data_IF_965009970968
#
_entry.id   IF_965009970968
#
_cell.length_a   1.000
_cell.length_b   1.000
_cell.length_c   1.000
_cell.angle_alpha   90.00
_cell.angle_beta   90.00
_cell.angle_gamma   90.00
#
_symmetry.space_group_name_H-M   'P 1'
#
loop_
_entity.id
_entity.type
_entity.pdbx_description
1 polymer ?
#
# COMPACT_ATOMS: atom_id res chain seq x y z
N UNK A 1 -29.40 32.80 -27.36
CA UNK A 1 -27.87 32.19 -27.85
C UNK A 1 -26.62 32.39 -27.33
N UNK A 2 -26.66 33.50 -27.12
CA UNK A 2 -24.97 33.38 -26.09
C UNK A 2 -25.36 32.61 -24.74
N UNK A 3 -26.08 32.76 -23.61
CA UNK A 3 -26.04 31.98 -22.60
C UNK A 3 -26.16 30.08 -23.17
N UNK A 4 -26.32 29.92 -24.06
CA UNK A 4 -26.56 28.73 -24.29
C UNK A 4 -24.96 28.16 -24.77
N UNK A 5 -24.14 28.78 -25.75
CA UNK A 5 -22.65 28.95 -26.22
C UNK A 5 -21.91 28.91 -24.72
N UNK A 6 -22.09 29.63 -23.67
CA UNK A 6 -21.31 29.47 -22.64
C UNK A 6 -21.65 28.58 -21.82
N UNK A 7 -22.37 27.62 -21.81
CA UNK A 7 -23.07 26.57 -21.00
C UNK A 7 -21.97 25.36 -21.44
N UNK A 8 -22.10 25.57 -22.83
CA UNK A 8 -21.57 24.32 -23.62
C UNK A 8 -19.94 24.14 -23.67
N UNK A 9 -19.37 25.80 -23.81
CA UNK A 9 -17.79 26.12 -23.25
C UNK A 9 -17.22 25.49 -21.95
N UNK A 10 -18.30 26.09 -20.91
CA UNK A 10 -17.96 25.36 -19.67
C UNK A 10 -17.93 24.49 -19.30
N UNK A 11 -18.79 23.84 -19.97
CA UNK A 11 -19.06 22.00 -19.76
C UNK A 11 -18.03 21.20 -20.35
N UNK A 12 -17.69 21.57 -21.85
CA UNK A 12 -16.06 21.07 -22.54
C UNK A 12 -14.98 21.15 -21.84
N UNK A 13 -14.73 22.75 -21.42
CA UNK A 13 -13.57 22.96 -20.28
C UNK A 13 -13.50 21.98 -19.10
N UNK A 14 -14.85 21.75 -18.78
CA UNK A 14 -14.61 21.01 -17.45
C UNK A 14 -14.26 19.53 -17.79
N UNK A 15 -15.10 18.69 -18.75
CA UNK A 15 -14.88 17.29 -19.20
C UNK A 15 -13.46 17.38 -19.75
N UNK A 16 -12.54 18.31 -20.47
CA UNK A 16 -11.31 18.68 -20.32
C UNK A 16 -10.35 18.53 -19.17
N UNK A 17 -10.61 19.18 -18.06
CA UNK A 17 -10.12 19.23 -17.10
C UNK A 17 -9.78 17.63 -16.42
N UNK A 18 -11.21 17.27 -16.38
CA UNK A 18 -11.52 16.16 -15.63
C UNK A 18 -10.30 15.08 -16.04
N UNK A 19 -10.36 14.95 -17.86
CA UNK A 19 -9.99 14.22 -18.41
C UNK A 19 -8.07 14.09 -18.02
N UNK A 20 -7.51 15.77 -18.25
CA UNK A 20 -6.15 15.46 -18.09
C UNK A 20 -5.97 15.33 -16.30
N UNK A 21 -6.50 14.73 -15.45
CA UNK A 21 -6.15 15.38 -14.38
C UNK A 21 -6.16 13.65 -14.19
N UNK A 22 -7.60 12.77 -14.79
CA UNK A 22 -7.26 11.34 -14.78
C UNK A 22 -6.20 10.80 -15.36
N UNK A 23 -5.64 11.20 -16.19
CA UNK A 23 -4.72 11.27 -17.61
C UNK A 23 -3.05 11.54 -16.51
N UNK A 24 -3.14 12.57 -15.85
CA UNK A 24 -2.20 13.09 -15.06
C UNK A 24 -2.05 11.66 -13.43
N UNK A 25 -3.13 11.50 -13.00
CA UNK A 25 -3.49 10.58 -12.39
C UNK A 25 -2.85 9.19 -12.22
N UNK A 26 -3.18 8.60 -13.16
CA UNK A 26 -2.58 7.23 -13.75
C UNK A 26 -1.16 7.57 -14.09
N UNK A 27 -0.46 8.41 -14.80
CA UNK A 27 0.71 8.74 -14.91
C UNK A 27 1.65 8.61 -13.59
N UNK A 28 0.98 9.24 -12.84
CA UNK A 28 1.81 9.52 -11.87
C UNK A 28 1.97 8.09 -11.14
N UNK A 29 0.54 7.42 -10.85
CA UNK A 29 0.53 6.13 -10.07
C UNK A 29 1.68 4.65 -10.98
N UNK A 30 1.72 5.15 -12.00
CA UNK A 30 2.72 3.94 -13.17
C UNK A 30 4.02 4.88 -12.65
N UNK A 31 4.14 5.94 -12.46
CA UNK A 31 5.68 6.13 -12.31
C UNK A 31 6.11 6.39 -10.77
N UNK A 32 5.12 5.64 -10.00
CA UNK A 32 5.75 5.53 -8.87
C UNK A 32 5.76 4.09 -8.53
N UNK A 33 4.87 3.17 -8.97
CA UNK A 33 5.04 1.84 -9.22
C UNK A 33 6.07 1.18 -9.70
N UNK A 34 6.44 1.65 -11.21
CA UNK A 34 8.04 1.39 -11.56
C UNK A 34 8.90 2.13 -11.14
N UNK A 35 9.25 2.87 -10.22
CA UNK A 35 9.71 3.25 -9.47
C UNK A 35 10.28 2.65 -8.61
N UNK A 36 9.26 2.36 -7.37
CA UNK A 36 9.27 0.95 -6.57
C UNK A 36 9.47 -0.22 -6.76
N UNK A 37 9.39 -0.82 -8.38
CA UNK A 37 9.93 -1.94 -8.60
C UNK A 37 11.56 -2.14 -9.16
N UNK A 38 11.60 -1.02 -9.43
CA UNK A 38 13.29 -1.24 -9.83
C UNK A 38 14.10 -0.59 -8.64
N UNK A 39 13.73 0.15 -8.10
CA UNK A 39 14.51 0.36 -6.62
C UNK A 39 14.38 -0.77 -5.65
N UNK A 40 13.18 -2.10 -5.77
CA UNK A 40 13.14 -3.33 -4.90
C UNK A 40 13.99 -3.71 -5.18
N UNK A 41 13.92 -3.95 -7.02
CA UNK A 41 14.89 -4.90 -7.85
C UNK A 41 16.52 -4.21 -7.21
N UNK A 42 16.70 -3.47 -7.68
CA UNK A 42 18.23 -3.49 -7.87
C UNK A 42 18.80 -2.93 -6.32
N UNK A 43 18.36 -2.92 -4.87
CA UNK A 43 18.67 -2.48 -3.75
C UNK A 43 18.20 -3.68 -3.06
N UNK A 44 17.20 -4.41 -3.63
CA UNK A 44 17.01 -5.90 -2.92
C UNK A 44 17.78 -6.78 -2.97
N UNK A 45 18.50 -7.03 -4.15
CA UNK A 45 19.56 -7.78 -5.32
C UNK A 45 20.52 -7.62 -4.12
N UNK A 46 21.04 -6.00 -4.14
CA UNK A 46 22.29 -5.95 -3.46
C UNK A 46 22.45 -6.38 -1.52
N UNK A 47 20.73 -6.28 -0.75
CA UNK A 47 20.70 -6.12 0.05
C UNK A 47 20.96 -7.80 0.23
N UNK A 48 20.21 -8.56 -0.33
CA UNK A 48 20.36 -9.46 -0.49
C UNK A 48 21.47 -10.48 -0.17
N UNK A 49 22.08 -10.67 -1.39
CA UNK A 49 23.64 -10.76 -1.37
C UNK A 49 24.53 -9.99 -0.33
N UNK A 50 24.27 -9.26 -0.01
CA UNK A 50 25.16 -8.45 1.30
C UNK A 50 25.11 -9.43 2.29
N UNK A 51 23.36 -9.35 2.97
CA UNK A 51 23.07 -10.20 3.73
C UNK A 51 23.79 -11.54 3.87
N UNK A 52 23.34 -12.16 3.37
CA UNK A 52 23.06 -13.71 2.74
C UNK A 52 22.32 -14.37 2.74
N UNK A 53 21.60 -15.60 2.59
CA UNK A 53 20.15 -16.45 2.71
C UNK A 53 19.96 -16.40 4.56
N UNK A 54 20.52 -16.38 5.13
CA UNK A 54 20.52 -16.94 6.48
C UNK A 54 19.75 -15.47 6.85
N UNK A 55 21.05 -14.38 6.74
CA UNK A 55 19.98 -13.16 7.31
C UNK A 55 18.75 -12.69 6.90
N UNK A 56 19.31 -12.52 5.43
CA UNK A 56 18.27 -12.17 4.67
C UNK A 56 16.92 -12.58 5.07
N UNK A 57 16.83 -14.28 5.53
CA UNK A 57 15.34 -14.94 5.80
C UNK A 57 15.06 -14.85 6.85
N UNK A 58 15.29 -14.10 7.70
CA UNK A 58 15.40 -14.02 9.13
C UNK A 58 14.47 -12.41 9.07
N UNK A 59 15.02 -11.49 8.03
CA UNK A 59 14.50 -10.44 7.50
C UNK A 59 12.87 -10.34 6.94
N UNK A 60 13.14 -11.05 5.61
CA UNK A 60 12.26 -11.20 5.13
C UNK A 60 10.55 -12.52 5.63
N UNK A 61 11.22 -13.22 6.57
CA UNK A 61 10.53 -13.76 7.86
C UNK A 61 9.59 -13.21 8.76
N UNK A 62 10.53 -12.04 9.24
CA UNK A 62 10.32 -11.25 10.07
C UNK A 62 8.90 -9.77 9.27
N UNK A 63 9.18 -9.44 8.23
CA UNK A 63 8.45 -8.77 7.72
C UNK A 63 7.08 -9.59 6.83
N UNK A 64 7.14 -10.96 6.90
CA UNK A 64 5.97 -11.65 6.16
C UNK A 64 4.87 -12.06 7.34
N UNK A 65 5.74 -11.81 8.80
CA UNK A 65 5.05 -12.31 9.98
C UNK A 65 4.34 -11.48 10.42
N UNK A 66 4.87 -10.03 10.42
CA UNK A 66 4.07 -8.90 10.90
C UNK A 66 2.54 -8.30 9.27
N UNK A 67 3.68 -8.63 8.47
CA UNK A 67 2.40 -7.97 7.32
C UNK A 67 0.78 -9.34 7.66
N UNK A 68 1.54 -11.01 8.30
CA UNK A 68 -0.17 -11.59 8.12
C UNK A 68 -0.95 -10.72 9.32
N UNK A 69 -0.29 -10.24 10.45
CA UNK A 69 -1.53 -9.43 11.41
C UNK A 69 -1.67 -8.00 10.94
N UNK A 70 -0.86 -7.28 9.93
CA UNK A 70 -0.96 -6.06 9.72
C UNK A 70 -2.66 -5.82 8.94
N UNK A 71 -3.11 -6.78 8.57
CA UNK A 71 -4.29 -6.78 8.12
C UNK A 71 -5.75 -6.74 9.05
N UNK A 72 -5.28 -6.80 10.51
CA UNK A 72 -6.13 -6.72 11.67
C UNK A 72 -6.00 -4.90 11.80
N UNK A 73 -5.20 -4.36 11.06
CA UNK A 73 -4.85 -2.86 11.77
C UNK A 73 -5.54 -1.84 10.69
N UNK A 74 -5.17 -2.40 9.60
CA UNK A 74 -6.02 -2.17 8.35
C UNK A 74 -7.64 -2.20 8.05
N UNK A 75 -8.33 -3.48 8.89
CA UNK A 75 -9.88 -3.65 9.03
C UNK A 75 -10.15 -3.70 7.86
N UNK A 76 -9.46 -3.59 6.15
CA UNK A 76 -10.07 -3.45 5.30
C UNK A 76 -10.75 -2.26 4.79
N UNK A 77 -10.47 -0.92 6.19
CA UNK A 77 -10.55 0.34 5.65
C UNK A 77 -10.96 1.01 4.39
N UNK A 78 -9.59 0.71 3.59
CA UNK A 78 -9.43 1.46 2.66
C UNK A 78 -10.51 1.91 1.59
N UNK A 79 -11.32 0.98 1.16
CA UNK A 79 -12.17 0.68 0.37
C UNK A 79 -13.28 1.56 0.74
N UNK A 80 -13.60 1.69 2.34
CA UNK A 80 -15.00 2.16 2.37
C UNK A 80 -14.71 3.55 2.64
N UNK A 81 -13.27 3.34 3.26
CA UNK A 81 -12.73 5.26 3.44
C UNK A 81 -12.67 5.80 2.15
N UNK A 82 -12.23 5.89 1.07
CA UNK A 82 -12.23 6.17 -0.06
C UNK A 82 -13.94 6.65 -0.49
N UNK A 83 -14.51 5.48 -0.45
CA UNK A 83 -15.75 6.10 -0.84
C UNK A 83 -16.53 6.45 -0.31
N UNK A 84 -16.78 6.44 1.43
CA UNK A 84 -17.60 7.82 2.04
C UNK A 84 -16.98 9.08 1.66
N UNK A 85 -15.78 9.04 1.70
CA UNK A 85 -14.89 10.67 1.45
C UNK A 85 -15.22 11.45 0.73
N UNK A 86 -14.94 10.23 -0.88
CA UNK A 86 -15.85 10.47 -2.20
C UNK A 86 -17.06 11.16 -2.32
N UNK A 87 -17.98 10.78 -1.45
CA UNK A 87 -19.72 11.08 -1.23
C UNK A 87 -20.03 12.52 0.13
N UNK A 88 -19.45 12.30 0.74
CA UNK A 88 -19.82 13.11 2.28
C UNK A 88 -18.37 14.05 2.37
N UNK A 89 -18.04 15.59 1.45
CA UNK A 89 -17.03 16.25 1.64
C UNK A 89 -17.12 17.14 3.30
N UNK A 90 -18.63 17.40 3.55
CA UNK A 90 -18.70 18.32 4.79
C UNK A 90 -18.75 17.71 5.60
N UNK A 91 -18.21 16.01 5.96
CA UNK A 91 -18.28 15.34 6.63
C UNK A 91 -16.40 15.36 7.22
N UNK A 92 -15.73 15.41 5.85
CA UNK A 92 -14.21 14.82 5.83
C UNK A 92 -13.46 14.70 7.21
N UNK A 93 -13.58 15.77 7.81
CA UNK A 93 -12.83 15.43 9.57
C UNK A 93 -13.77 15.18 10.59
N UNK A 94 -14.91 14.39 10.65
CA UNK A 94 -14.96 13.29 11.09
C UNK A 94 -14.53 11.76 10.55
N UNK A 95 -14.89 11.86 9.29
CA UNK A 95 -14.83 10.39 8.75
C UNK A 95 -13.19 10.14 8.95
N UNK A 96 -12.16 11.03 8.55
CA UNK A 96 -10.48 11.04 8.76
C UNK A 96 -10.56 10.97 10.19
N UNK A 97 -10.85 11.49 11.13
CA UNK A 97 -10.14 11.67 12.64
C UNK A 97 -11.12 10.13 13.10
N UNK A 98 -12.31 9.63 12.28
CA UNK A 98 -12.71 8.48 13.03
C UNK A 98 -11.82 7.27 12.70
N UNK A 99 -11.50 7.12 11.28
CA UNK A 99 -10.94 6.26 10.60
C UNK A 99 -9.27 6.23 11.53
N UNK A 100 -8.66 7.41 11.45
CA UNK A 100 -7.28 7.29 12.53
C UNK A 100 -7.58 7.12 13.62
N UNK A 101 -8.33 7.01 14.57
CA UNK A 101 -8.50 6.89 15.90
C UNK A 101 -9.01 5.27 16.33
N UNK A 102 -9.72 4.88 14.99
CA UNK A 102 -9.79 2.88 14.81
C UNK A 102 -8.67 2.46 14.35
N UNK A 103 -7.81 2.91 13.71
CA UNK A 103 -6.77 2.17 13.18
C UNK A 103 -5.48 2.36 14.32
N UNK A 104 -5.59 3.49 14.87
CA UNK A 104 -4.32 3.37 16.03
C UNK A 104 -4.97 2.43 17.29
N UNK A 105 -6.09 2.59 17.48
CA UNK A 105 -6.61 1.37 18.49
C UNK A 105 -6.41 -0.08 18.07
N UNK A 106 -6.46 -0.49 16.69
CA UNK A 106 -6.56 -1.53 16.05
C UNK A 106 -4.70 -1.77 15.88
N UNK A 107 -4.32 -1.09 15.61
CA UNK A 107 -2.57 -1.03 15.70
C UNK A 107 -2.21 -1.36 17.04
N UNK A 108 -2.85 -0.73 18.20
CA UNK A 108 -2.57 -1.41 19.43
C UNK A 108 -2.52 -3.01 19.54
N UNK A 109 -3.68 -2.81 19.17
CA UNK A 109 -4.25 -4.40 19.51
C UNK A 109 -3.14 -5.47 18.39
N UNK A 110 -2.86 -4.98 17.63
CA UNK A 110 -2.16 -5.80 16.35
C UNK A 110 -0.62 -6.10 16.73
N UNK A 111 0.05 -5.02 17.76
CA UNK A 111 1.03 -5.10 18.21
C UNK A 111 0.85 -6.08 19.49
N UNK A 112 0.53 -6.15 20.05
CA UNK A 112 -0.17 -7.22 20.98
C UNK A 112 -0.15 -8.36 20.55
N UNK A 113 -1.16 -8.22 19.96
CA UNK A 113 -1.40 -10.07 19.43
C UNK A 113 0.16 -10.70 18.60
N UNK A 114 0.82 -9.78 17.78
CA UNK A 114 2.25 -10.02 17.45
C UNK A 114 3.12 -10.49 17.83
N UNK A 115 3.09 -9.08 19.68
CA UNK A 115 4.31 -10.01 20.51
C UNK A 115 3.98 -11.16 21.05
N UNK A 116 2.61 -11.35 21.63
CA UNK A 116 2.28 -12.31 22.48
C UNK A 116 2.72 -14.19 21.30
N UNK A 117 1.78 -13.81 19.52
CA UNK A 117 1.71 -14.77 19.01
C UNK A 117 3.65 -15.49 18.71
N UNK A 118 4.71 -14.02 18.44
CA UNK A 118 5.59 -14.27 18.28
C UNK A 118 6.30 -14.98 19.55
N UNK A 119 6.40 -13.77 20.79
CA UNK A 119 6.95 -15.05 22.29
C UNK A 119 6.80 -16.72 22.21
N UNK A 120 5.51 -17.17 21.87
CA UNK A 120 5.07 -18.51 21.64
C UNK A 120 5.61 -18.99 20.53
N UNK A 121 5.81 -18.76 19.40
CA UNK A 121 6.30 -19.51 18.44
C UNK A 121 7.80 -19.47 17.96
N UNK A 122 8.95 -18.10 18.67
CA UNK A 122 10.29 -17.90 18.45
C UNK A 122 10.86 -18.27 19.65
N UNK A 123 11.67 -19.28 19.23
CA UNK A 123 12.41 -19.97 20.64
C UNK A 123 13.87 -18.88 20.73
N UNK A 124 14.35 -18.44 19.43
CA UNK A 124 15.11 -17.33 18.85
C UNK A 124 14.85 -16.22 19.22
N UNK A 125 15.36 -15.56 20.45
CA UNK A 125 15.53 -14.28 21.58
C UNK A 125 15.97 -13.55 20.00
N UNK A 126 17.19 -13.22 19.01
CA UNK A 126 17.11 -12.91 18.11
C UNK A 126 16.17 -12.45 17.02
N UNK A 127 15.87 -13.37 16.26
CA UNK A 127 14.63 -12.95 15.20
C UNK A 127 13.13 -12.62 15.73
N UNK A 128 12.90 -12.96 17.17
CA UNK A 128 11.53 -12.33 18.05
C UNK A 128 12.38 -10.62 17.94
N UNK A 129 13.68 -10.33 18.35
CA UNK A 129 13.35 -8.79 18.76
C UNK A 129 14.18 -8.14 16.97
N UNK A 130 13.85 -8.76 16.27
CA UNK A 130 13.81 -8.04 14.74
C UNK A 130 12.47 -7.88 13.79
N UNK A 131 11.67 -8.99 14.62
CA UNK A 131 10.05 -9.08 14.77
C UNK A 131 9.48 -7.68 15.61
N UNK A 132 9.83 -7.82 16.89
CA UNK A 132 9.19 -6.68 17.19
C UNK A 132 9.78 -4.93 16.92
N UNK A 133 11.50 -4.88 16.42
CA UNK A 133 11.70 -3.82 15.53
C UNK A 133 10.49 -3.49 14.66
N UNK A 134 10.29 -4.20 13.89
CA UNK A 134 9.48 -4.42 12.22
C UNK A 134 7.69 -4.33 12.52
N UNK A 135 7.94 -4.86 13.68
CA UNK A 135 6.67 -4.68 14.29
C UNK A 135 5.94 -3.12 14.34
N UNK A 136 6.82 -2.16 14.76
CA UNK A 136 6.61 -0.81 14.87
C UNK A 136 6.03 0.34 13.70
N UNK A 137 6.45 -0.25 12.81
CA UNK A 137 5.59 0.16 11.51
C UNK A 137 4.18 0.01 11.29
N UNK A 138 3.47 -1.12 12.15
CA UNK A 138 2.26 -0.77 12.61
C UNK A 138 1.60 0.37 13.03
N UNK A 139 2.22 0.73 13.89
CA UNK A 139 1.86 2.33 14.17
C UNK A 139 1.81 3.52 13.53
N UNK A 140 2.03 3.12 12.76
CA UNK A 140 2.47 4.31 11.52
C UNK A 140 1.66 3.94 10.50
N UNK A 141 0.29 2.73 10.00
CA UNK A 141 -0.65 2.46 9.47
C UNK A 141 -1.37 3.78 9.65
N UNK A 142 -1.93 3.95 10.79
CA UNK A 142 -3.13 5.11 10.87
C UNK A 142 -3.06 6.57 10.01
N UNK A 143 -1.61 7.03 9.45
CA UNK A 143 -1.18 8.16 8.76
C UNK A 143 -1.86 7.89 7.64
N UNK A 144 -1.92 6.39 6.65
CA UNK A 144 -2.23 5.89 5.54
C UNK A 144 -4.28 6.40 5.34
N UNK A 145 -4.82 7.24 6.32
CA UNK A 145 -6.17 7.96 6.06
C UNK A 145 -6.05 8.78 5.14
N UNK A 146 -4.80 9.74 5.50
CA UNK A 146 -4.46 10.93 4.41
C UNK A 146 -4.14 10.63 2.72
N UNK A 147 -3.67 9.21 2.57
CA UNK A 147 -3.49 8.83 1.62
C UNK A 147 -5.17 8.23 0.60
N UNK A 148 -5.75 8.00 1.49
CA UNK A 148 -6.98 7.37 1.25
C UNK A 148 -7.52 9.01 0.91
N UNK A 149 -7.87 9.73 1.75
CA UNK A 149 -7.75 10.61 1.60
C UNK A 149 -7.71 11.46 -0.09
N UNK A 150 -6.72 11.91 -0.33
CA UNK A 150 -5.84 11.70 -1.60
C UNK A 150 -6.75 11.10 -2.85
N UNK A 151 -6.56 10.20 -2.37
CA UNK A 151 -7.27 9.12 -3.49
C UNK A 151 -8.66 8.98 -3.57
N UNK A 152 -9.18 9.26 -2.65
CA UNK A 152 -10.62 9.65 -3.33
C UNK A 152 -11.36 11.10 -3.63
N UNK A 153 -10.16 12.03 -3.73
CA UNK A 153 -10.08 13.25 -4.38
C UNK A 153 -9.58 13.18 -5.71
N UNK A 154 -9.06 12.08 -6.04
CA UNK A 154 -8.17 11.67 -7.19
C UNK A 154 -7.18 13.06 -7.71
N UNK A 155 -6.39 12.92 -6.60
CA UNK A 155 -5.02 13.51 -6.34
C UNK A 155 -3.74 12.83 -6.02
N UNK A 156 -3.49 11.71 -6.51
CA UNK A 156 -2.77 10.79 -6.39
C UNK A 156 -1.05 11.52 -6.47
N UNK A 157 -0.94 12.46 -7.58
CA UNK A 157 0.41 12.89 -7.67
C UNK A 157 0.64 13.48 -6.18
N UNK A 158 0.16 13.94 -5.61
CA UNK A 158 1.31 14.50 -4.04
C UNK A 158 1.70 13.52 -3.08
N UNK A 159 0.81 12.28 -3.24
CA UNK A 159 1.21 11.11 -2.16
C UNK A 159 2.32 10.08 -3.13
N UNK A 160 2.52 10.10 -4.42
CA UNK A 160 3.19 9.64 -4.89
C UNK A 160 4.28 10.61 -5.60
N UNK A 161 4.67 11.73 -5.30
CA UNK A 161 5.75 12.24 -5.17
C UNK A 161 6.18 12.20 -3.29
N UNK A 162 5.60 11.69 -2.56
CA UNK A 162 5.97 11.61 -1.14
C UNK A 162 6.34 10.04 -1.59
N UNK A 163 6.04 9.09 -2.35
CA UNK A 163 6.40 7.92 -2.90
C UNK A 163 7.56 7.47 -2.55
N UNK A 164 8.03 8.71 -3.73
CA UNK A 164 8.75 8.47 -5.25
C UNK A 164 10.01 9.15 -4.04
N UNK A 165 9.92 9.72 -3.11
CA UNK A 165 10.80 10.36 -2.43
C UNK A 165 11.49 9.47 -1.19
N UNK A 166 10.19 8.78 -0.43
CA UNK A 166 10.68 7.79 0.39
C UNK A 166 11.64 6.93 -0.65
N UNK A 167 11.32 6.18 -1.62
CA UNK A 167 11.94 5.63 -2.48
C UNK A 167 13.41 5.81 -2.47
N UNK A 168 13.27 7.02 -2.99
CA UNK A 168 14.77 7.02 -3.55
C UNK A 168 15.50 7.69 -2.02
N UNK A 169 15.59 8.19 -0.74
CA UNK A 169 15.40 8.37 -0.03
C UNK A 169 16.50 6.69 1.11
N UNK A 170 14.99 5.75 0.69
CA UNK A 170 15.46 4.53 1.08
C UNK A 170 16.28 3.50 0.46
N UNK A 171 16.81 3.95 -0.71
CA UNK A 171 17.67 3.81 -1.50
C UNK A 171 19.08 3.76 -1.05
N UNK A 172 19.19 5.45 -1.17
CA UNK A 172 20.45 5.87 -0.50
C UNK A 172 20.87 5.50 0.50
N UNK A 173 20.18 5.19 1.64
CA UNK A 173 20.23 4.81 3.29
C UNK A 173 20.62 3.78 3.23
N UNK A 174 20.08 2.12 2.31
CA UNK A 174 20.50 0.96 2.28
C UNK A 174 21.91 0.73 1.15
N UNK A 175 22.50 2.09 0.34
CA UNK A 175 23.65 2.01 -0.16
C UNK A 175 24.44 2.04 0.99
N UNK A 176 24.04 3.34 1.87
CA UNK A 176 25.18 3.62 3.05
C UNK A 176 25.46 2.73 3.48
N UNK A 177 24.41 1.74 3.97
CA UNK A 177 24.75 0.96 4.78
C UNK A 177 24.89 -0.52 4.41
N UNK A 178 24.95 -0.75 3.03
CA UNK A 178 26.29 -1.72 2.54
C UNK A 178 27.63 -0.92 2.57
N UNK A 179 27.71 -0.06 2.40
CA UNK A 179 29.40 0.59 2.38
C UNK A 179 29.64 0.81 3.65
N UNK A 180 29.03 0.70 4.64
CA UNK A 180 29.33 0.67 6.40
C UNK A 180 29.39 -0.39 7.20
N UNK A 181 29.10 -2.33 6.03
CA UNK A 181 29.23 -3.01 6.48
C UNK A 181 28.08 -3.27 8.05
N UNK A 182 26.92 -2.71 7.36
CA UNK A 182 26.52 -2.71 8.45
C UNK A 182 25.24 -4.15 8.98
N UNK A 183 24.79 -4.13 10.37
CA UNK A 183 24.13 -5.58 10.36
C UNK A 183 23.04 -5.18 10.31
N UNK A 184 22.38 -6.60 10.23
CA UNK A 184 21.14 -7.21 9.79
C UNK A 184 19.59 -6.04 10.53
N UNK A 185 20.14 -5.50 11.83
CA UNK A 185 18.88 -4.91 12.54
C UNK A 185 19.00 -3.22 12.16
N UNK A 186 20.29 -2.72 11.47
CA UNK A 186 20.00 -1.15 10.79
C UNK A 186 19.41 -1.72 9.61
N UNK A 187 19.39 -2.28 8.25
CA UNK A 187 18.30 -3.22 7.26
C UNK A 187 17.10 -2.90 7.88
N UNK A 188 17.01 -3.46 8.41
CA UNK A 188 15.26 -3.67 9.50
C UNK A 188 14.91 -2.10 10.17
N UNK A 189 15.55 -1.31 10.58
CA UNK A 189 15.60 0.20 11.25
C UNK A 189 15.33 0.86 10.48
N UNK A 190 15.81 0.55 8.76
CA UNK A 190 15.74 1.62 8.05
C UNK A 190 14.21 0.93 7.00
N UNK A 191 13.65 -0.23 7.03
CA UNK A 191 12.22 -0.23 6.47
C UNK A 191 11.28 0.39 8.04
N UNK A 192 11.89 0.31 8.78
CA UNK A 192 10.51 1.25 9.59
C UNK A 192 10.57 2.67 9.67
N UNK A 193 11.78 3.07 9.11
CA UNK A 193 12.44 4.39 8.95
C UNK A 193 11.44 4.99 7.71
N UNK A 194 11.36 3.88 6.50
CA UNK A 194 10.84 4.21 5.40
C UNK A 194 9.13 4.18 5.25
N UNK A 195 8.72 3.62 6.63
CA UNK A 195 7.15 3.72 7.20
C UNK A 195 7.16 5.27 7.81
N UNK A 196 8.10 5.51 8.24
CA UNK A 196 8.25 6.88 9.30
C UNK A 196 8.18 8.11 8.23
N UNK A 197 9.38 8.10 7.27
CA UNK A 197 8.63 9.14 6.19
C UNK A 197 7.75 9.26 5.56
N UNK A 198 7.30 8.28 4.98
CA UNK A 198 5.64 7.83 4.53
C UNK A 198 4.72 8.77 5.37
N UNK A 199 4.73 8.09 6.90
CA UNK A 199 3.90 8.82 7.35
C UNK A 199 4.14 10.89 7.92
N UNK A 200 5.05 10.82 7.85
CA UNK A 200 5.91 12.22 8.10
C UNK A 200 5.42 12.95 6.45
N UNK A 201 5.40 12.65 5.14
CA UNK A 201 5.32 12.71 3.97
C UNK A 201 3.69 13.21 4.13
N UNK A 202 2.30 12.38 4.71
CA UNK A 202 1.73 12.79 4.01
C UNK A 202 0.78 13.50 4.96
N UNK A 203 1.19 13.44 7.02
CA UNK A 203 1.28 14.81 7.34
C UNK A 203 1.48 15.94 6.40
N UNK A 204 2.54 16.30 6.14
CA UNK A 204 3.23 17.28 5.45
C UNK A 204 1.99 17.75 4.71
N UNK A 205 2.19 17.13 3.44
CA UNK A 205 1.17 17.12 2.37
C UNK A 205 -0.28 17.53 2.41
N UNK A 206 -1.01 16.79 3.92
CA UNK A 206 -2.18 17.38 4.36
C UNK A 206 -2.24 18.65 4.92
N UNK A 207 -1.57 19.09 5.78
CA UNK A 207 -1.23 20.14 6.74
C UNK A 207 -1.05 21.16 5.46
N UNK A 208 -0.64 21.30 4.58
CA UNK A 208 0.03 22.25 3.24
C UNK A 208 -1.06 22.24 2.17
N UNK A 209 -1.86 21.60 2.16
CA UNK A 209 -2.77 21.72 0.69
C UNK A 209 -4.32 21.17 1.59
N UNK A 210 -4.22 20.74 2.65
CA UNK A 210 -6.26 20.75 3.29
C UNK A 210 -6.32 21.63 4.56
N UNK A 211 -5.46 21.46 5.77
CA UNK A 211 -5.74 22.18 6.49
C UNK A 211 -5.28 21.23 8.07
N UNK A 212 -4.99 21.50 9.28
CA UNK A 212 -4.59 21.01 10.67
C UNK A 212 -5.41 19.92 10.53
N UNK A 213 -4.75 18.66 11.02
CA UNK A 213 -5.51 17.31 11.71
C UNK A 213 -6.05 17.47 13.06
N UNK A 214 -6.09 18.78 13.74
CA UNK A 214 -6.11 19.77 15.12
C UNK A 214 -7.78 19.46 14.97
N UNK A 215 -7.98 19.65 13.29
CA UNK A 215 -10.10 19.73 12.90
C UNK A 215 -10.77 18.46 12.97
N UNK A 216 -9.54 17.17 13.24
CA UNK A 216 -10.55 15.80 13.26
C UNK A 216 -11.02 15.67 14.36
N UNK A 217 -12.23 15.22 14.38
CA UNK A 217 -13.17 14.74 15.13
C UNK A 217 -13.93 12.97 15.60
N UNK A 218 -13.50 12.02 16.57
CA UNK A 218 -13.86 11.21 16.41
C UNK A 218 -15.69 11.29 16.76
N UNK A 219 -16.44 10.46 15.95
CA UNK A 219 -17.79 10.00 15.89
C UNK A 219 -17.87 8.63 16.12
N UNK A 220 -18.49 7.96 17.19
CA UNK A 220 -18.90 6.80 17.62
C UNK A 220 -19.37 6.18 16.25
N UNK A 221 -21.27 6.49 16.24
CA UNK A 221 -22.15 5.95 14.55
C UNK A 221 -21.07 5.98 13.48
N UNK A 222 -20.24 6.76 13.10
CA UNK A 222 -19.01 6.90 12.27
C UNK A 222 -18.57 5.70 12.39
N UNK A 223 -17.91 5.33 13.42
CA UNK A 223 -16.91 4.32 13.86
C UNK A 223 -17.79 2.80 14.15
N UNK A 224 -18.71 2.86 14.06
CA UNK A 224 -19.91 1.35 14.07
C UNK A 224 -20.16 1.30 12.93
N UNK A 225 -20.65 2.20 11.84
CA UNK A 225 -21.09 1.81 10.48
C UNK A 225 -19.73 1.50 9.77
N UNK A 226 -18.35 2.15 9.94
CA UNK A 226 -17.13 1.72 8.82
C UNK A 226 -16.77 0.51 9.64
N UNK A 227 -16.69 0.03 10.92
CA UNK A 227 -16.41 -1.37 11.12
C UNK A 227 -17.35 -2.67 11.04
N UNK A 228 -18.99 -2.45 10.74
CA UNK A 228 -19.82 -2.78 10.24
C UNK A 228 -19.61 -2.93 8.81
N UNK A 229 -19.20 -2.10 8.08
CA UNK A 229 -18.88 -2.21 6.77
C UNK A 229 -17.66 -2.68 5.85
N UNK A 230 -16.63 -2.60 6.84
CA UNK A 230 -15.21 -2.84 6.60
C UNK A 230 -14.95 -4.39 6.94
N UNK A 231 -15.93 -5.07 8.16
CA UNK A 231 -15.94 -6.62 8.40
C UNK A 231 -15.82 -7.41 7.18
N UNK A 232 -17.05 -7.60 6.12
CA UNK A 232 -16.63 -8.51 4.94
C UNK A 232 -15.10 -8.61 4.55
N UNK A 233 -14.71 -6.96 4.27
CA UNK A 233 -13.76 -7.24 3.57
C UNK A 233 -12.45 -7.23 4.28
N UNK A 234 -12.70 -7.30 5.60
CA UNK A 234 -11.47 -7.96 6.34
C UNK A 234 -11.60 -8.91 6.41
N UNK A 235 -12.69 -10.17 6.48
CA UNK A 235 -12.08 -11.17 5.95
C UNK A 235 -11.62 -12.06 4.29
N UNK A 236 -11.95 -11.55 3.93
CA UNK A 236 -11.03 -11.42 2.40
C UNK A 236 -10.01 -10.65 2.48
N UNK A 237 -9.74 -10.11 2.88
CA UNK A 237 -7.99 -9.48 3.38
C UNK A 237 -7.13 -10.13 4.15
N UNK A 238 -7.94 -10.99 5.46
CA UNK A 238 -7.59 -12.19 6.00
C UNK A 238 -7.29 -12.75 4.85
N UNK A 239 -8.11 -13.57 4.20
CA UNK A 239 -7.79 -14.56 3.34
C UNK A 239 -6.26 -14.48 2.39
N UNK A 240 -6.58 -12.93 1.54
CA UNK A 240 -5.36 -12.64 0.74
C UNK A 240 -4.32 -12.88 1.94
N UNK A 241 -4.10 -11.99 2.48
CA UNK A 241 -2.83 -11.97 3.03
C UNK A 241 -2.47 -13.44 3.66
N UNK A 242 -2.83 -14.53 3.95
CA UNK A 242 -3.14 -15.41 4.22
C UNK A 242 -1.87 -16.43 3.28
N UNK A 243 -2.89 -16.18 2.07
CA UNK A 243 -2.29 -16.86 0.74
C UNK A 243 -1.10 -16.08 0.26
N UNK A 244 -0.98 -15.05 0.20
CA UNK A 244 0.64 -14.20 -0.15
C UNK A 244 1.67 -14.55 1.00
N UNK A 245 1.59 -15.04 2.43
CA UNK A 245 2.42 -14.76 3.18
C UNK A 245 3.10 -15.73 3.84
N UNK A 246 1.68 -16.80 3.99
CA UNK A 246 1.81 -18.47 4.68
C UNK A 246 3.27 -19.08 4.63
N UNK A 247 3.71 -19.17 3.06
CA UNK A 247 4.40 -20.01 2.20
C UNK A 247 5.88 -19.82 3.27
N UNK A 248 6.01 -18.46 3.38
CA UNK A 248 7.38 -17.89 4.32
C UNK A 248 7.22 -18.01 5.72
N UNK A 249 6.00 -18.15 6.05
CA UNK A 249 6.32 -18.64 7.63
C UNK A 249 6.20 -20.28 7.84
N UNK A 250 5.65 -20.41 7.26
CA UNK A 250 5.43 -22.11 7.31
C UNK A 250 7.14 -22.76 6.69
N UNK A 251 7.70 -22.36 6.01
CA UNK A 251 9.32 -22.38 5.33
C UNK A 251 9.78 -22.09 6.73
N UNK A 252 9.63 -21.14 7.29
CA UNK A 252 10.73 -20.74 8.37
C UNK A 252 10.48 -21.63 9.41
N UNK A 253 9.25 -21.99 10.34
CA UNK A 253 9.04 -22.84 11.21
C UNK A 253 9.35 -23.89 11.16
N UNK A 254 8.78 -24.83 10.00
CA UNK A 254 9.45 -26.05 9.03
C UNK A 254 10.60 -26.59 9.05
N UNK A 255 11.44 -25.47 8.57
CA UNK A 255 12.71 -25.87 7.67
C UNK A 255 13.63 -25.12 8.49
N UNK A 256 13.79 -23.94 8.05
CA UNK A 256 15.10 -22.76 8.33
C UNK A 256 14.88 -21.74 7.92
N UNK A 257 15.16 -20.62 8.77
CA UNK A 257 15.44 -18.63 8.17
C UNK A 257 16.46 -18.64 6.82
N UNK A 258 17.28 -19.68 6.65
CA UNK A 258 17.37 -19.95 5.55
C UNK A 258 17.11 -20.20 3.89
N UNK A 259 15.97 -21.09 4.07
CA UNK A 259 15.40 -21.80 2.82
C UNK A 259 14.38 -20.35 2.54
N UNK A 260 13.68 -19.47 4.03
CA UNK A 260 13.64 -18.37 3.85
C UNK A 260 13.63 -17.37 2.69
N UNK A 261 15.22 -17.40 3.07
CA UNK A 261 16.39 -16.71 2.06
C UNK A 261 16.01 -17.00 0.81
N UNK A 262 16.09 -18.13 0.43
CA UNK A 262 15.90 -18.29 -0.93
C UNK A 262 14.55 -18.34 -1.38
N UNK A 263 13.57 -18.71 -0.89
CA UNK A 263 12.36 -18.40 -1.19
C UNK A 263 11.81 -17.09 -1.55
N UNK A 264 12.44 -16.30 -1.02
CA UNK A 264 11.96 -14.92 -0.50
C UNK A 264 12.99 -14.25 -1.78
N UNK A 265 13.72 -14.34 -2.33
CA UNK A 265 14.82 -13.73 -3.70
C UNK A 265 13.84 -14.48 -4.79
N UNK A 266 13.70 -15.47 -5.04
CA UNK A 266 12.54 -16.48 -5.26
C UNK A 266 11.75 -15.31 -5.73
N UNK A 267 10.59 -15.72 -4.77
CA UNK A 267 9.53 -14.65 -5.13
C UNK A 267 9.50 -13.41 -5.41
N UNK A 268 10.35 -12.86 -5.10
CA UNK A 268 10.33 -11.13 -5.47
C UNK A 268 10.71 -10.99 -7.08
N UNK A 269 10.96 -12.43 -7.85
CA UNK A 269 11.19 -12.01 -9.23
C UNK A 269 9.50 -12.28 -9.83
N UNK A 270 9.26 -13.21 -9.66
CA UNK A 270 7.34 -13.96 -9.49
C UNK A 270 6.98 -12.53 -9.14
N UNK A 271 6.82 -11.77 -8.09
CA UNK A 271 5.84 -10.26 -7.93
C UNK A 271 6.47 -9.33 -9.04
N UNK A 272 7.32 -9.39 -9.37
CA UNK A 272 7.83 -8.44 -10.87
C UNK A 272 7.01 -8.77 -12.06
N UNK A 273 7.28 -10.01 -12.27
CA UNK A 273 6.52 -10.71 -13.58
C UNK A 273 4.68 -10.33 -13.12
N UNK A 274 4.20 -10.50 -12.45
CA UNK A 274 2.76 -10.01 -11.80
C UNK A 274 2.80 -8.63 -12.04
N UNK A 275 3.91 -7.76 -11.76
CA UNK A 275 3.10 -5.77 -11.81
C UNK A 275 2.98 -5.86 -13.18
N UNK A 276 3.16 -6.33 -14.07
CA UNK A 276 3.33 -6.30 -15.29
C UNK A 276 1.67 -6.21 -15.76
N UNK A 277 0.91 -7.42 -15.34
CA UNK A 277 -0.49 -7.84 -15.83
C UNK A 277 -1.27 -6.72 -15.36
N UNK A 278 -0.89 -6.78 -13.74
CA UNK A 278 -1.36 -5.61 -12.94
C UNK A 278 -1.90 -4.05 -13.27
N UNK A 279 -0.73 -4.14 -13.91
CA UNK A 279 -0.50 -2.64 -14.59
C UNK A 279 -1.56 -2.13 -15.62
N UNK A 280 -1.48 -3.67 -16.71
CA UNK A 280 -2.26 -3.63 -17.57
C UNK A 280 -3.62 -3.48 -17.23
N UNK A 281 -4.18 -4.20 -16.43
CA UNK A 281 -5.49 -4.21 -15.93
C UNK A 281 -6.04 -2.83 -15.39
N UNK A 282 -5.01 -2.44 -14.41
CA UNK A 282 -5.31 -0.78 -13.85
C UNK A 282 -5.31 0.19 -14.77
N UNK A 283 -4.63 0.08 -16.20
CA UNK A 283 -4.91 1.03 -16.89
C UNK A 283 -6.25 1.41 -17.86
N UNK A 284 -6.26 -0.05 -18.79
CA UNK A 284 -7.08 -0.74 -19.68
C UNK A 284 -8.96 -0.83 -18.86
N UNK A 285 -8.63 -0.66 -17.53
CA UNK A 285 -10.04 -1.24 -17.02
C UNK A 285 -10.88 0.11 -16.59
N UNK A 286 -10.88 1.27 -17.05
CA UNK A 286 -11.55 2.56 -17.20
C UNK A 286 -11.74 2.58 -18.32
N UNK A 287 -11.11 2.26 -19.41
CA UNK A 287 -11.85 2.19 -20.80
C UNK A 287 -12.50 1.50 -21.56
N UNK A 288 -12.30 0.25 -20.27
CA UNK A 288 -13.41 -0.85 -20.62
C UNK A 288 -14.76 -0.73 -19.89
N UNK A 289 -14.78 0.24 -18.80
CA UNK A 289 -15.78 0.48 -17.84
C UNK A 289 -16.65 1.66 -19.07
N UNK A 290 -15.79 2.45 -19.55
CA UNK A 290 -16.74 3.41 -20.40
C UNK A 290 -17.50 2.93 -21.70
N UNK A 291 -16.27 1.54 -22.89
CA UNK A 291 -17.21 1.23 -23.64
C UNK A 291 -18.01 0.28 -23.08
N UNK A 292 -18.21 -0.54 -21.65
CA UNK A 292 -19.65 -0.86 -21.50
C UNK A 292 -20.37 0.13 -21.76
N UNK A 293 -20.59 1.20 -21.64
CA UNK A 293 -21.30 2.18 -21.19
C UNK A 293 -21.82 2.24 -22.22
N UNK A 294 -21.53 2.65 -23.78
CA UNK A 294 -21.59 3.17 -25.18
C UNK A 294 -22.19 1.77 -26.20
N UNK A 295 -21.14 0.81 -25.91
CA UNK A 295 -21.13 0.05 -27.19
C UNK A 295 -21.05 -1.14 -25.95
N UNK A 296 -21.58 -2.80 -26.19
CA UNK A 296 -21.53 -4.04 -25.30
C UNK A 296 -21.04 -4.74 -26.74
N UNK A 297 -20.71 -4.96 -27.85
CA UNK A 297 -19.94 -5.68 -28.66
C UNK A 297 -18.80 -5.34 -28.72
N UNK A 298 -18.09 -3.80 -28.76
CA UNK A 298 -17.20 -2.93 -28.64
C UNK A 298 -16.65 -3.72 -27.06
N UNK A 299 -16.99 -3.51 -26.36
CA UNK A 299 -16.71 -3.80 -24.88
C UNK A 299 -16.13 -5.32 -25.16
N UNK A 300 -17.07 -6.33 -25.41
CA UNK A 300 -16.54 -7.73 -25.56
C UNK A 300 -15.65 -8.00 -26.44
N UNK A 301 -15.25 -7.09 -27.72
CA UNK A 301 -14.17 -7.34 -28.28
C UNK A 301 -12.79 -7.03 -27.57
N UNK A 302 -12.92 -6.29 -27.02
CA UNK A 302 -11.70 -5.17 -26.42
C UNK A 302 -11.40 -5.47 -24.73
N UNK A 303 -12.55 -6.70 -24.41
CA UNK A 303 -12.35 -7.34 -23.56
C UNK A 303 -11.62 -8.92 -23.40
N UNK A 304 -11.99 -9.40 -24.41
CA UNK A 304 -11.43 -10.54 -25.21
C UNK A 304 -10.02 -10.36 -25.42
N UNK A 305 -9.81 -9.54 -26.56
CA UNK A 305 -8.25 -8.98 -27.09
C UNK A 305 -7.52 -8.52 -25.90
N UNK A 306 -7.91 -8.11 -24.62
CA UNK A 306 -7.33 -7.67 -23.43
C UNK A 306 -6.98 -9.13 -22.67
N UNK A 307 -7.97 -9.49 -22.36
CA UNK A 307 -7.81 -11.29 -21.65
C UNK A 307 -6.42 -12.48 -22.25
N UNK A 308 -6.75 -12.05 -23.70
CA UNK A 308 -5.51 -12.59 -24.43
C UNK A 308 -4.44 -12.73 -24.29
N UNK A 309 -4.32 -11.12 -24.84
CA UNK A 309 -2.72 -9.90 -23.85
C UNK A 309 -2.36 -10.59 -22.55
N UNK A 310 -3.51 -10.52 -21.80
CA UNK A 310 -3.00 -11.11 -20.73
C UNK A 310 -2.32 -12.19 -20.31
N UNK A 311 -3.22 -13.84 -20.48
CA UNK A 311 -2.80 -14.34 -20.48
C UNK A 311 -1.49 -15.11 -21.25
N UNK A 312 -1.53 -14.41 -22.69
CA UNK A 312 -0.12 -14.18 -23.12
C UNK A 312 1.26 -14.10 -22.46
N UNK A 313 1.00 -12.96 -21.38
CA UNK A 313 2.03 -12.55 -20.80
C UNK A 313 2.28 -13.23 -19.49
N UNK A 314 1.22 -14.38 -19.17
CA UNK A 314 1.42 -14.99 -17.79
C UNK A 314 2.10 -16.39 -18.29
#
# INVERSE_FOLDING_TARGET
>A
ILRGVTTVIQKTMTERKTISRIISNVFWSLAGKLTGLVSALLVGIFVARYLGPTQYGVMNYAVSFVTLFLVIATFGFENIEIREEAKANDQKDTILGTVFVLRLLLSLVTIILISVVAYINEADTYTFGIIMVYAITVMLTPFEVIRNYFTSLVQNEYIVKVGIFRTVLSGVIKVILLLVHASLVWFVISLVFDAFVLAQGYCYVYKKKIGSMRSWRFDKAWACYLLRQSFPLLLSGVAATIFLQIDQIMIGNMIDKTSVGYFSVASKFVEVLLYVPTILIQTVSPLLVKERKNNLESFREKAQMFMNITVWLC
#
